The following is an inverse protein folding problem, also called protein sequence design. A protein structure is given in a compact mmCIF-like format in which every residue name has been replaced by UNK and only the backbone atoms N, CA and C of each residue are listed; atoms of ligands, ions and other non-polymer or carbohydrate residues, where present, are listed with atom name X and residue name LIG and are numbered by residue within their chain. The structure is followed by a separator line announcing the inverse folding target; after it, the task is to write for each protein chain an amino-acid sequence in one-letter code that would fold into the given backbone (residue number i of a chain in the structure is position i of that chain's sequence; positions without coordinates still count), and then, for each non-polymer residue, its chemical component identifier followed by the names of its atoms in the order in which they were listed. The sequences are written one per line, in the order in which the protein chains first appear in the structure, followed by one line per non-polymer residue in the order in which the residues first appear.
data_IF_844466397448
#
_entry.id   IF_844466397448
#
_cell.length_a   1.000
_cell.length_b   1.000
_cell.length_c   1.000
_cell.angle_alpha   90.00
_cell.angle_beta   90.00
_cell.angle_gamma   90.00
#
_symmetry.space_group_name_H-M   'P 1'
#
loop_
_entity.id
_entity.type
_entity.pdbx_description
1 polymer ?
#
# COMPACT_ATOMS: atom_id res chain seq x y z
N UNK A 1 -17.72 25.90 -11.53
CA UNK A 1 -16.70 25.45 -12.74
C UNK A 1 -17.12 23.60 -12.11
N UNK A 2 -17.23 22.78 -12.88
CA UNK A 2 -16.57 21.40 -12.11
C UNK A 2 -15.42 20.76 -12.04
N UNK A 3 -15.40 19.87 -11.24
CA UNK A 3 -14.43 19.18 -10.87
C UNK A 3 -13.28 19.02 -11.73
N UNK A 4 -13.64 18.26 -12.92
CA UNK A 4 -13.37 17.74 -14.31
C UNK A 4 -12.84 18.99 -15.22
N UNK A 5 -13.45 19.88 -15.34
CA UNK A 5 -12.63 21.32 -16.06
C UNK A 5 -11.55 22.12 -15.30
N UNK A 6 -11.54 22.02 -14.04
CA UNK A 6 -10.49 22.53 -13.04
C UNK A 6 -9.33 21.34 -13.41
N UNK A 7 -9.56 20.21 -12.72
CA UNK A 7 -8.46 19.33 -13.39
C UNK A 7 -7.79 19.54 -14.88
N UNK A 8 -8.36 19.84 -15.51
CA UNK A 8 -8.02 19.47 -16.90
C UNK A 8 -6.70 20.68 -17.22
N UNK A 9 -7.35 22.11 -16.05
CA UNK A 9 -6.35 23.20 -16.45
C UNK A 9 -5.11 22.90 -16.05
N UNK A 10 -4.56 21.79 -14.83
CA UNK A 10 -3.68 21.79 -14.18
C UNK A 10 -3.08 20.66 -15.02
N UNK A 11 -1.82 21.69 -15.63
CA UNK A 11 -0.81 21.14 -16.35
C UNK A 11 0.29 20.49 -15.27
N UNK A 12 1.03 19.69 -15.55
CA UNK A 12 2.26 19.04 -14.86
C UNK A 12 3.28 20.03 -14.46
N UNK A 13 4.23 20.05 -13.92
CA UNK A 13 5.30 21.26 -13.88
C UNK A 13 6.16 20.55 -12.52
N UNK A 14 7.36 20.74 -12.24
CA UNK A 14 8.53 20.22 -11.48
C UNK A 14 8.10 21.16 -10.30
N UNK A 15 7.44 22.06 -10.40
CA UNK A 15 7.15 23.00 -9.31
C UNK A 15 5.12 22.56 -8.65
N UNK A 16 4.69 21.69 -9.66
CA UNK A 16 3.07 21.44 -9.13
C UNK A 16 2.95 20.01 -9.62
N UNK A 17 2.43 18.87 -8.62
CA UNK A 17 2.22 17.72 -9.04
C UNK A 17 0.24 17.91 -9.35
N UNK A 18 0.53 17.17 -10.19
CA UNK A 18 -0.93 16.79 -10.65
C UNK A 18 -1.76 16.23 -10.05
N UNK A 19 -1.09 15.47 -9.34
CA UNK A 19 -1.62 14.42 -7.98
C UNK A 19 -2.24 15.41 -6.53
N UNK A 20 -0.87 15.96 -6.36
CA UNK A 20 -1.51 17.12 -5.46
C UNK A 20 -3.03 17.79 -5.89
N UNK A 21 -2.84 18.57 -6.72
CA UNK A 21 -3.94 19.41 -7.48
C UNK A 21 -5.59 18.33 -7.46
N UNK A 22 -5.21 17.34 -7.82
CA UNK A 22 -6.53 15.95 -7.67
C UNK A 22 -7.05 15.76 -6.44
N UNK A 23 -5.90 15.82 -5.72
CA UNK A 23 -6.31 15.50 -4.64
C UNK A 23 -6.97 16.70 -3.36
N UNK A 24 -6.46 17.95 -3.58
CA UNK A 24 -6.86 19.06 -3.11
C UNK A 24 -8.09 19.42 -3.54
N UNK A 25 -8.61 19.39 -4.89
CA UNK A 25 -10.13 19.88 -5.43
C UNK A 25 -10.70 18.26 -5.00
N UNK A 26 -10.38 17.10 -4.75
CA UNK A 26 -11.67 15.98 -4.90
C UNK A 26 -11.69 16.26 -3.02
N UNK A 27 -10.97 16.65 -2.65
CA UNK A 27 -11.24 17.03 -0.82
C UNK A 27 -12.06 17.88 -0.74
N UNK A 28 -11.77 19.46 -1.52
CA UNK A 28 -12.23 19.99 -1.77
C UNK A 28 -13.77 19.92 -1.98
N UNK A 29 -13.99 19.36 -2.89
CA UNK A 29 -15.78 19.04 -3.41
C UNK A 29 -16.30 17.98 -2.42
N UNK A 30 -15.60 17.30 -1.84
CA UNK A 30 -16.03 16.40 -0.84
C UNK A 30 -16.49 17.03 0.49
N UNK A 31 -16.06 17.91 0.63
CA UNK A 31 -15.92 18.93 1.87
C UNK A 31 -17.16 19.86 1.77
N UNK A 32 -17.52 19.96 0.39
CA UNK A 32 -18.21 21.23 0.28
C UNK A 32 -19.98 20.22 -0.30
N UNK A 33 -19.78 19.05 -0.30
CA UNK A 33 -20.91 18.23 0.05
C UNK A 33 -21.86 17.52 0.93
N UNK A 34 -20.46 17.74 1.93
CA UNK A 34 -20.93 17.37 3.60
C UNK A 34 -21.65 18.67 3.95
N UNK A 35 -22.75 18.02 5.00
CA UNK A 35 -23.54 18.97 5.86
C UNK A 35 -23.32 19.54 6.64
N UNK A 36 -23.19 20.61 7.82
CA UNK A 36 -23.04 21.06 8.43
C UNK A 36 -22.24 20.00 9.74
N UNK A 37 -23.54 19.11 10.00
CA UNK A 37 -23.18 18.18 11.23
C UNK A 37 -21.72 17.17 10.40
N UNK A 38 -21.64 16.80 9.56
CA UNK A 38 -20.63 15.67 9.14
C UNK A 38 -19.34 16.59 8.58
N UNK A 39 -19.24 17.89 8.18
CA UNK A 39 -18.49 18.93 8.31
C UNK A 39 -17.61 19.05 9.75
N UNK A 40 -18.51 18.91 10.64
CA UNK A 40 -17.93 19.02 12.35
C UNK A 40 -17.73 17.99 12.55
N UNK A 41 -18.29 16.85 12.18
CA UNK A 41 -17.91 15.50 12.54
C UNK A 41 -16.55 15.40 12.16
N UNK A 42 -16.33 15.29 10.94
CA UNK A 42 -14.71 15.20 10.39
C UNK A 42 -13.99 15.95 10.39
N UNK A 43 -14.25 17.44 10.84
CA UNK A 43 -13.09 18.08 11.27
C UNK A 43 -12.89 17.90 13.02
N UNK A 44 -13.87 17.10 13.95
CA UNK A 44 -13.38 17.27 15.37
C UNK A 44 -12.94 15.54 15.22
N UNK A 45 -12.91 14.55 14.57
CA UNK A 45 -12.28 13.65 14.07
C UNK A 45 -11.24 13.85 13.62
N UNK A 46 -10.38 14.66 12.98
CA UNK A 46 -8.85 14.78 12.57
C UNK A 46 -8.89 15.62 13.85
N UNK A 47 -9.40 16.10 15.03
CA UNK A 47 -8.76 16.92 16.29
C UNK A 47 -8.25 18.25 15.80
N UNK A 48 -9.12 18.78 15.02
CA UNK A 48 -9.33 20.07 14.68
C UNK A 48 -10.02 20.99 15.20
N UNK A 49 -10.18 22.25 15.26
CA UNK A 49 -10.56 22.91 16.58
C UNK A 49 -12.11 23.17 15.04
N UNK A 50 -13.19 23.28 15.66
CA UNK A 50 -14.45 23.68 15.05
C UNK A 50 -15.39 24.56 15.60
N UNK A 51 -15.69 25.53 15.45
CA UNK A 51 -16.73 26.21 15.81
C UNK A 51 -18.48 25.37 15.01
N UNK A 52 -18.78 24.68 16.83
CA UNK A 52 -19.78 23.81 16.27
C UNK A 52 -21.62 24.66 15.61
N UNK A 53 -22.05 24.07 14.72
CA UNK A 53 -22.80 24.11 14.27
C UNK A 53 -22.94 25.29 12.76
N UNK A 54 -21.70 26.10 12.98
CA UNK A 54 -21.60 26.93 11.68
C UNK A 54 -21.19 26.38 10.33
N UNK A 55 -21.85 26.90 9.00
CA UNK A 55 -21.47 26.17 7.46
C UNK A 55 -20.08 26.54 7.30
N UNK A 56 -19.23 26.08 6.97
CA UNK A 56 -17.77 26.02 6.36
C UNK A 56 -17.47 26.26 4.81
N UNK A 57 -17.78 27.06 4.05
CA UNK A 57 -17.29 26.92 3.01
C UNK A 57 -15.69 27.09 2.24
N UNK A 58 -15.47 26.09 1.63
CA UNK A 58 -14.17 25.21 1.41
C UNK A 58 -13.67 25.65 -0.44
N UNK A 59 -12.82 26.28 -0.37
CA UNK A 59 -12.29 26.97 -1.50
C UNK A 59 -10.50 27.02 -1.75
N UNK A 60 -10.51 26.31 -3.54
CA UNK A 60 -9.11 26.35 -4.27
C UNK A 60 -9.12 27.65 -4.61
N UNK A 61 -7.73 27.95 -4.83
CA UNK A 61 -7.27 28.60 -5.72
C UNK A 61 -7.60 29.90 -5.15
N UNK A 62 -7.59 30.22 -3.39
CA UNK A 62 -7.50 31.53 -3.12
C UNK A 62 -6.62 32.14 -2.93
N UNK A 63 -6.76 33.24 -3.32
CA UNK A 63 -5.41 34.45 -3.73
C UNK A 63 -5.35 34.99 -2.11
N UNK A 64 -4.55 35.11 -1.73
CA UNK A 64 -3.77 35.85 -0.59
C UNK A 64 -2.80 37.07 -0.74
N UNK A 65 -2.89 38.24 -0.42
CA UNK A 65 -1.74 38.89 -0.63
C UNK A 65 -0.99 39.28 0.32
N UNK A 66 0.43 38.51 0.31
CA UNK A 66 1.63 38.64 1.29
C UNK A 66 2.60 39.89 0.80
N UNK A 67 3.84 39.96 1.37
CA UNK A 67 4.64 40.92 1.69
C UNK A 67 5.75 40.04 0.18
N UNK A 68 6.04 40.59 -1.31
CA UNK A 68 6.69 39.96 -1.96
C UNK A 68 4.99 39.76 -3.19
N UNK A 69 4.06 39.59 -2.67
CA UNK A 69 3.18 38.95 -4.23
C UNK A 69 1.63 38.45 -3.94
N UNK A 70 1.40 38.05 -4.75
CA UNK A 70 0.29 37.01 -4.04
C UNK A 70 0.87 35.76 -4.55
N UNK A 71 0.09 34.82 -2.96
CA UNK A 71 0.18 33.73 -3.04
C UNK A 71 -1.01 33.02 -3.05
N UNK A 72 -1.11 31.66 -3.18
CA UNK A 72 -2.28 30.69 -3.66
C UNK A 72 -2.36 29.31 -2.59
N UNK A 73 -2.65 29.35 -0.99
CA UNK A 73 -2.93 28.39 -0.60
C UNK A 73 -3.76 27.15 -1.01
N UNK A 74 -3.80 25.94 -0.98
CA UNK A 74 -4.06 24.91 -1.40
C UNK A 74 -5.52 24.75 -1.29
N UNK A 75 -6.21 24.98 0.27
CA UNK A 75 -7.07 24.94 0.29
C UNK A 75 -7.35 25.64 1.34
N UNK A 76 -8.92 26.35 1.33
CA UNK A 76 -9.12 27.59 2.48
C UNK A 76 -10.50 27.37 2.84
N UNK A 77 -10.76 27.28 4.31
CA UNK A 77 -11.74 26.95 5.11
C UNK A 77 -12.70 28.24 5.33
N UNK A 78 -13.76 28.70 4.99
CA UNK A 78 -14.12 30.55 5.62
C UNK A 78 -15.94 29.77 6.44
N UNK A 79 -15.24 30.95 7.25
CA UNK A 79 -17.11 30.97 8.40
C UNK A 79 -16.76 32.70 7.95
N UNK A 80 -18.44 32.98 7.27
CA UNK A 80 -18.93 34.74 7.27
C UNK A 80 -18.17 35.45 6.49
N UNK A 81 -17.34 34.94 5.42
CA UNK A 81 -16.80 35.55 4.47
C UNK A 81 -15.14 35.36 5.16
N UNK A 82 -14.54 35.18 6.46
CA UNK A 82 -13.58 34.90 7.58
C UNK A 82 -12.65 34.01 7.12
N UNK A 83 -11.56 33.71 6.72
CA UNK A 83 -11.01 32.58 6.56
C UNK A 83 -10.31 32.09 7.87
N UNK A 84 -10.75 30.58 8.10
CA UNK A 84 -10.74 30.16 9.78
C UNK A 84 -9.65 29.13 9.32
N UNK A 85 -9.43 28.35 8.19
CA UNK A 85 -9.13 26.78 8.15
C UNK A 85 -7.78 27.60 6.78
N UNK A 86 -6.38 27.18 6.80
CA UNK A 86 -5.58 27.15 5.95
C UNK A 86 -4.95 25.92 5.83
N UNK A 87 -5.02 25.23 4.85
CA UNK A 87 -4.92 23.75 4.19
C UNK A 87 -3.23 23.81 3.30
N UNK A 88 -2.23 23.62 4.01
CA UNK A 88 -1.41 23.45 2.39
C UNK A 88 -0.99 21.74 2.75
N UNK A 89 -1.11 21.28 1.13
CA UNK A 89 -0.89 20.04 0.63
C UNK A 89 0.56 19.68 0.35
N UNK A 90 1.49 18.65 0.73
CA UNK A 90 2.36 18.32 0.39
C UNK A 90 2.46 16.66 -0.25
N UNK A 91 2.41 16.49 -1.44
CA UNK A 91 2.73 14.79 -1.63
C UNK A 91 4.32 14.61 -2.06
N UNK A 92 4.51 15.50 -3.05
CA UNK A 92 5.62 15.09 -3.73
C UNK A 92 6.43 16.82 -4.15
N UNK A 93 5.67 17.67 -4.23
CA UNK A 93 6.58 18.99 -3.81
C UNK A 93 6.83 19.65 -2.82
N UNK A 94 8.37 20.02 -2.84
CA UNK A 94 8.88 20.80 -1.90
C UNK A 94 7.88 22.10 -1.33
N UNK A 95 8.51 22.40 -0.13
CA UNK A 95 7.99 23.42 0.13
C UNK A 95 8.74 24.97 -0.47
N UNK A 96 7.91 25.70 -0.78
CA UNK A 96 8.05 26.97 -1.26
C UNK A 96 8.84 28.18 -0.47
N UNK A 97 9.78 28.88 -0.53
CA UNK A 97 10.28 29.38 0.20
C UNK A 97 10.03 31.43 -0.76
N UNK A 98 9.49 32.48 0.31
CA UNK A 98 10.13 33.62 0.37
C UNK A 98 10.90 34.46 1.06
N UNK A 99 10.65 35.80 1.11
CA UNK A 99 11.93 36.74 1.93
C UNK A 99 10.80 37.56 2.55
N UNK A 100 11.38 37.33 3.50
CA UNK A 100 11.27 38.78 4.44
C UNK A 100 11.13 39.99 4.64
N UNK A 101 10.83 40.83 5.08
CA UNK A 101 11.07 42.38 5.32
C UNK A 101 12.48 42.41 5.84
N UNK A 102 12.78 41.82 6.04
CA UNK A 102 14.63 42.02 6.50
C UNK A 102 15.22 40.83 5.42
N UNK A 103 14.74 40.61 4.49
CA UNK A 103 15.94 40.06 3.23
C UNK A 103 15.88 38.76 3.75
N UNK A 104 15.34 37.95 5.14
CA UNK A 104 15.68 36.25 5.30
C UNK A 104 14.62 35.70 4.59
N UNK A 105 15.50 34.16 4.31
CA UNK A 105 14.54 33.40 3.66
C UNK A 105 13.37 32.66 4.54
N UNK A 106 11.67 32.88 4.62
CA UNK A 106 10.75 32.46 5.54
C UNK A 106 9.90 31.60 4.64
N UNK A 107 9.82 30.26 5.04
CA UNK A 107 8.77 29.09 4.58
C UNK A 107 7.42 29.81 4.20
N UNK A 108 6.98 29.14 3.62
CA UNK A 108 5.49 28.66 2.74
C UNK A 108 4.87 28.90 4.04
N UNK A 109 5.29 27.87 5.30
CA UNK A 109 4.29 27.76 6.45
C UNK A 109 4.14 29.10 7.17
N UNK A 110 5.42 29.97 7.47
CA UNK A 110 5.25 31.33 8.36
C UNK A 110 4.55 31.95 7.38
N UNK A 111 4.53 32.09 6.41
CA UNK A 111 3.84 33.54 5.43
C UNK A 111 2.48 33.15 5.62
N UNK A 112 2.03 31.96 5.82
CA UNK A 112 0.81 31.84 6.01
C UNK A 112 0.03 32.14 7.22
N UNK A 113 0.82 31.76 8.08
CA UNK A 113 0.71 31.92 9.81
C UNK A 113 0.51 33.03 9.78
N UNK A 114 1.58 34.34 9.66
CA UNK A 114 1.57 35.62 9.33
C UNK A 114 0.71 36.28 8.70
N UNK A 115 0.01 35.63 7.58
CA UNK A 115 -1.08 36.16 6.75
C UNK A 115 -2.74 35.66 7.42
N UNK A 116 -2.80 34.51 7.60
CA UNK A 116 -3.58 34.37 8.96
C UNK A 116 -3.84 34.39 10.21
N UNK A 117 -2.64 35.17 10.83
CA UNK A 117 -2.81 35.43 11.98
C UNK A 117 -3.86 37.17 12.11
N UNK A 118 -3.08 37.98 11.16
CA UNK A 118 -3.52 39.40 10.88
C UNK A 118 -4.90 39.29 10.03
N UNK A 119 -5.46 38.49 9.80
CA UNK A 119 -6.79 38.45 8.60
C UNK A 119 -8.20 37.47 9.06
N UNK A 120 -7.77 36.47 10.37
CA UNK A 120 -8.44 35.71 11.14
C UNK A 120 -9.75 36.72 11.75
N UNK A 121 -10.65 36.12 11.83
CA UNK A 121 -11.65 37.25 12.60
C UNK A 121 -11.06 37.12 14.05
N UNK A 122 -12.04 38.14 15.24
CA UNK A 122 -10.97 37.92 16.59
C UNK A 122 -12.35 36.59 16.92
N UNK A 123 -13.73 36.12 16.41
CA UNK A 123 -14.28 35.13 17.11
C UNK A 123 -14.36 33.89 16.90
N UNK A 124 -13.54 33.67 15.66
CA UNK A 124 -12.88 32.29 15.26
C UNK A 124 -11.69 32.04 15.65
N UNK A 125 -11.28 30.96 15.95
CA UNK A 125 -9.66 30.40 16.20
C UNK A 125 -8.95 30.08 14.58
N UNK A 126 -7.78 30.71 14.52
CA UNK A 126 -7.27 29.99 13.12
C UNK A 126 -6.85 29.01 12.85
N UNK A 127 -6.83 27.97 12.17
CA UNK A 127 -6.23 26.85 11.99
C UNK A 127 -5.05 26.57 10.79
N UNK A 128 -4.19 26.12 11.11
CA UNK A 128 -3.02 26.36 9.78
C UNK A 128 -2.92 24.64 10.24
N UNK A 129 -2.85 23.84 8.68
CA UNK A 129 -2.90 22.46 8.50
C UNK A 129 -1.86 22.70 7.44
N UNK A 130 -1.14 21.46 7.63
CA UNK A 130 -0.28 20.57 6.95
C UNK A 130 -0.53 19.28 6.60
N UNK A 131 -1.29 19.30 4.81
CA UNK A 131 -1.52 17.95 4.81
C UNK A 131 -0.59 16.79 4.15
N UNK A 132 -0.49 15.97 4.45
CA UNK A 132 0.74 15.18 3.39
C UNK A 132 0.94 13.97 3.53
N UNK A 133 1.86 12.89 3.11
CA UNK A 133 1.96 11.65 3.31
C UNK A 133 3.31 11.47 3.81
N UNK A 134 3.92 11.96 3.35
CA UNK A 134 5.68 11.64 4.05
C UNK A 134 6.53 13.27 4.25
N UNK A 135 6.00 14.04 3.43
CA UNK A 135 6.79 15.75 3.44
C UNK A 135 7.04 16.36 5.20
N UNK A 136 7.95 16.28 5.82
CA UNK A 136 7.88 16.47 6.98
C UNK A 136 7.96 17.75 7.33
N UNK A 137 7.14 18.46 8.08
CA UNK A 137 6.49 20.04 8.29
C UNK A 137 8.37 20.29 8.81
N UNK A 138 8.40 22.04 8.48
CA UNK A 138 9.49 22.13 8.61
C UNK A 138 9.58 22.29 10.68
N UNK A 139 10.82 22.54 11.18
CA UNK A 139 11.14 22.34 12.40
C UNK A 139 10.45 23.63 12.88
N UNK A 140 10.06 23.41 14.44
CA UNK A 140 8.96 23.76 15.43
C UNK A 140 7.43 24.39 14.59
N UNK A 141 7.06 23.97 13.52
CA UNK A 141 5.59 24.00 13.17
C UNK A 141 4.80 23.59 13.94
N UNK A 142 4.84 22.26 15.07
CA UNK A 142 3.61 21.66 15.86
C UNK A 142 4.46 22.03 17.30
N UNK A 143 5.51 22.69 17.04
CA UNK A 143 6.46 23.27 18.82
C UNK A 143 5.02 24.35 19.38
N UNK A 144 4.23 24.73 20.14
CA UNK A 144 3.14 25.26 20.90
C UNK A 144 4.03 26.57 21.37
N UNK A 145 5.57 26.23 21.98
CA UNK A 145 6.27 27.12 22.48
C UNK A 145 7.29 28.13 21.31
N UNK A 146 7.57 27.78 20.45
CA UNK A 146 7.78 28.85 19.08
C UNK A 146 7.50 29.55 19.24
N UNK A 147 7.93 30.66 18.70
CA UNK A 147 8.24 32.26 18.62
C UNK A 147 8.14 32.47 17.29
N UNK A 148 8.11 31.39 16.50
CA UNK A 148 8.35 31.35 14.35
C UNK A 148 7.00 31.48 14.29
N UNK A 149 6.10 31.14 14.96
CA UNK A 149 4.52 30.65 14.35
C UNK A 149 3.53 31.40 15.27
N UNK A 150 2.54 32.34 14.95
CA UNK A 150 1.51 33.01 15.86
C UNK A 150 0.36 32.06 16.45
N UNK A 151 -0.11 31.64 15.21
CA UNK A 151 -1.29 30.45 15.45
C UNK A 151 -0.76 29.13 16.50
N UNK A 152 -1.91 29.02 17.67
CA UNK A 152 -1.60 27.85 17.74
C UNK A 152 -1.94 26.41 18.08
N UNK A 153 -3.33 27.36 16.75
CA UNK A 153 -3.82 25.90 16.08
C UNK A 153 -2.93 25.33 15.11
N UNK A 154 -1.77 25.07 15.01
CA UNK A 154 -1.06 24.07 13.88
C UNK A 154 -1.10 22.74 14.26
N UNK A 155 -1.35 22.00 12.49
CA UNK A 155 -1.31 20.52 13.11
C UNK A 155 -0.96 20.55 11.55
N UNK A 156 -0.06 19.03 11.56
CA UNK A 156 0.41 18.00 10.65
C UNK A 156 -0.86 16.86 10.51
N UNK A 157 -1.58 16.82 9.34
CA UNK A 157 -2.25 15.51 8.84
C UNK A 157 -1.90 14.93 8.10
N UNK A 158 -1.90 13.40 8.02
CA UNK A 158 -2.02 12.74 6.65
C UNK A 158 -2.99 12.56 5.86
N UNK A 159 -2.77 12.26 4.60
CA UNK A 159 -4.00 11.78 3.91
C UNK A 159 -4.36 10.64 4.31
N UNK A 160 -3.74 9.17 5.08
CA UNK A 160 -4.28 8.47 6.04
C UNK A 160 -5.40 8.88 6.97
N UNK A 161 -5.36 9.99 7.45
CA UNK A 161 -6.56 10.66 8.45
C UNK A 161 -7.54 11.29 7.77
N UNK A 162 -7.16 11.65 6.88
CA UNK A 162 -8.15 12.30 6.01
C UNK A 162 -9.37 11.00 5.15
N UNK A 163 -8.95 9.99 4.53
CA UNK A 163 -8.97 8.05 4.53
C UNK A 163 -9.93 8.05 5.51
N UNK A 164 -9.62 7.20 7.08
CA UNK A 164 -9.66 7.43 8.21
C UNK A 164 -11.28 8.10 8.50
N UNK A 165 -11.24 9.25 8.48
CA UNK A 165 -12.52 9.99 8.94
C UNK A 165 -13.65 10.20 7.40
N UNK A 166 -13.26 9.84 6.51
CA UNK A 166 -13.97 9.58 5.09
C UNK A 166 -14.71 8.38 5.48
N UNK A 167 -14.34 7.57 5.63
CA UNK A 167 -14.70 6.01 6.41
C UNK A 167 -16.08 6.51 7.16
N UNK A 168 -15.86 7.16 8.37
CA UNK A 168 -16.88 7.39 9.65
C UNK A 168 -18.79 8.25 8.86
N UNK A 169 -18.38 8.81 7.58
CA UNK A 169 -19.16 9.52 6.86
C UNK A 169 -19.95 8.75 5.93
N UNK A 170 -21.05 8.54 6.35
CA UNK A 170 -22.48 8.24 5.21
C UNK A 170 -22.59 9.14 4.22
N UNK A 171 -23.29 8.41 2.87
CA UNK A 171 -24.31 9.26 2.34
C UNK A 171 -23.63 10.92 1.71
N UNK A 172 -22.63 10.81 1.66
CA UNK A 172 -21.56 11.60 0.94
C UNK A 172 -21.70 11.38 -0.20
N UNK A 173 -22.08 11.89 -1.65
CA UNK A 173 -21.27 11.70 -3.30
C UNK A 173 -20.06 11.53 -3.28
N UNK A 174 -19.92 10.57 -4.20
CA UNK A 174 -18.40 10.15 -4.74
C UNK A 174 -17.12 10.33 -3.57
N UNK A 175 -18.07 9.78 -2.25
CA UNK A 175 -16.61 9.77 -0.69
C UNK A 175 -16.40 8.50 -1.31
N UNK A 176 -16.71 7.26 -1.49
CA UNK A 176 -16.49 6.36 -1.65
C UNK A 176 -15.19 5.75 -2.88
N UNK A 177 -15.67 6.60 -3.74
CA UNK A 177 -14.20 6.51 -5.26
C UNK A 177 -13.04 7.27 -5.17
N UNK A 178 -13.47 8.64 -4.20
CA UNK A 178 -12.59 9.20 -3.56
C UNK A 178 -11.79 8.72 -2.74
N UNK A 179 -12.25 7.89 -1.59
CA UNK A 179 -11.45 6.89 -0.61
C UNK A 179 -10.30 6.02 -1.55
N UNK A 180 -11.04 5.38 -2.57
CA UNK A 180 -10.74 4.11 -3.35
C UNK A 180 -9.27 4.92 -4.11
N UNK A 181 -9.98 6.00 -4.56
CA UNK A 181 -8.38 6.69 -5.68
C UNK A 181 -6.95 6.90 -4.28
N UNK A 182 -7.38 7.45 -2.63
CA UNK A 182 -6.46 7.64 -2.62
C UNK A 182 -5.58 6.12 -1.72
N UNK A 183 -6.44 5.43 -1.58
CA UNK A 183 -5.77 4.04 -1.57
C UNK A 183 -4.99 3.76 -2.75
N UNK A 184 -5.10 3.82 -3.78
CA UNK A 184 -5.10 3.10 -5.25
C UNK A 184 -3.83 3.76 -5.67
N UNK A 185 -3.52 5.36 -4.72
CA UNK A 185 -2.62 6.16 -5.17
C UNK A 185 -1.28 6.18 -3.84
N UNK A 186 -1.98 5.17 -3.21
CA UNK A 186 -0.32 5.08 -2.09
C UNK A 186 -0.40 6.20 -1.17
N UNK A 187 -1.68 7.06 -0.86
CA UNK A 187 -1.84 8.04 0.08
C UNK A 187 -2.51 8.00 1.03
N UNK A 188 -3.69 7.23 1.07
CA UNK A 188 -3.98 6.34 2.59
C UNK A 188 -3.64 4.78 2.44
N UNK A 189 -1.87 4.84 2.75
CA UNK A 189 -1.88 3.43 3.21
C UNK A 189 -1.96 2.99 4.60
N UNK A 190 -2.54 2.20 5.41
CA UNK A 190 -2.90 1.82 6.44
C UNK A 190 -1.05 1.70 6.90
N UNK A 191 -1.26 2.20 8.24
CA UNK A 191 -0.14 2.05 9.33
C UNK A 191 0.70 1.19 8.54
N UNK A 192 2.32 1.10 8.40
CA UNK A 192 3.33 0.07 7.62
C UNK A 192 3.03 -1.18 8.96
N UNK A 193 1.78 -1.75 8.23
CA UNK A 193 1.65 -3.12 8.60
C UNK A 193 2.60 -4.09 8.94
N UNK A 194 2.71 -5.00 10.03
CA UNK A 194 3.47 -6.21 10.24
C UNK A 194 4.24 -6.60 9.19
N UNK A 195 3.35 -6.96 8.01
CA UNK A 195 4.58 -6.94 6.95
C UNK A 195 5.08 -6.47 6.16
N UNK A 196 4.49 -4.90 6.37
CA UNK A 196 5.80 -3.82 5.67
C UNK A 196 6.76 -3.75 6.61
N UNK A 197 6.58 -3.95 8.09
CA UNK A 197 8.03 -4.37 8.75
C UNK A 197 8.51 -5.55 8.33
N UNK A 198 8.17 -6.74 8.36
CA UNK A 198 8.70 -8.09 7.98
C UNK A 198 9.31 -8.02 6.37
N UNK A 199 9.18 -7.57 5.84
CA UNK A 199 9.38 -7.23 4.71
C UNK A 199 10.86 -6.36 4.39
N UNK A 200 10.76 -5.06 4.92
CA UNK A 200 11.91 -4.63 5.84
C UNK A 200 12.58 -5.10 6.38
N UNK A 201 12.76 -6.15 7.28
CA UNK A 201 13.22 -6.49 8.16
C UNK A 201 14.26 -7.69 7.08
N UNK A 202 13.19 -8.25 6.16
CA UNK A 202 13.71 -9.70 5.46
C UNK A 202 15.17 -8.97 4.17
N UNK A 203 14.28 -7.59 4.19
CA UNK A 203 15.26 -6.78 2.94
C UNK A 203 16.44 -6.56 3.69
N UNK A 204 16.31 -5.60 4.73
CA UNK A 204 17.10 -5.12 5.64
C UNK A 204 18.24 -5.70 6.28
N UNK A 205 18.25 -6.87 6.77
CA UNK A 205 18.81 -7.47 7.84
C UNK A 205 19.61 -8.40 7.28
N UNK A 206 19.69 -8.62 5.61
CA UNK A 206 20.69 -9.58 4.84
C UNK A 206 19.79 -10.71 4.98
N UNK A 207 18.48 -10.90 5.79
CA UNK A 207 17.70 -12.42 5.72
C UNK A 207 17.42 -12.66 4.02
N UNK A 208 17.08 -12.01 3.55
CA UNK A 208 16.53 -11.84 2.07
C UNK A 208 17.51 -13.11 1.44
N UNK A 209 19.06 -12.36 1.44
CA UNK A 209 20.19 -12.83 0.83
C UNK A 209 20.59 -14.05 1.90
N UNK A 210 20.12 -14.17 3.04
CA UNK A 210 20.81 -15.71 3.62
C UNK A 210 19.29 -16.70 3.44
N UNK A 211 18.26 -16.35 3.10
CA UNK A 211 16.85 -17.43 2.44
C UNK A 211 17.02 -17.67 0.90
N UNK A 212 17.70 -16.18 -0.03
CA UNK A 212 18.54 -16.88 -1.36
C UNK A 212 19.42 -17.65 -1.63
N UNK A 213 20.21 -17.48 -0.66
CA UNK A 213 21.64 -18.56 -0.89
C UNK A 213 20.86 -20.04 -0.16
N UNK A 214 20.12 -19.92 0.60
CA UNK A 214 19.58 -21.13 1.29
C UNK A 214 18.57 -21.83 0.08
N UNK A 215 17.69 -21.06 -0.34
CA UNK A 215 16.83 -21.57 -1.54
C UNK A 215 17.60 -21.99 -2.63
N UNK A 216 18.59 -21.38 -2.73
CA UNK A 216 19.51 -22.03 -4.03
C UNK A 216 20.33 -23.16 -3.68
N UNK A 217 20.92 -23.60 -2.50
CA UNK A 217 21.41 -24.74 -2.16
C UNK A 217 20.29 -25.82 -1.91
N UNK A 218 18.98 -25.41 -1.78
CA UNK A 218 18.30 -26.46 -1.32
C UNK A 218 17.79 -26.94 -3.13
N UNK A 219 17.74 -25.83 -4.16
CA UNK A 219 17.39 -25.95 -5.52
C UNK A 219 18.69 -27.14 -6.56
N UNK A 220 19.86 -26.83 -5.77
CA UNK A 220 21.08 -27.32 -5.91
C UNK A 220 20.93 -28.82 -5.42
N UNK A 221 20.48 -29.19 -4.55
CA UNK A 221 20.31 -30.27 -3.59
C UNK A 221 19.32 -31.41 -4.60
N UNK A 222 18.00 -31.31 -4.80
CA UNK A 222 16.69 -31.58 -5.65
C UNK A 222 17.43 -31.69 -7.11
N UNK A 223 18.30 -30.78 -7.28
CA UNK A 223 18.53 -30.90 -9.12
C UNK A 223 19.74 -32.40 -9.10
N UNK A 224 20.43 -32.13 -8.22
CA UNK A 224 21.60 -33.88 -8.30
C UNK A 224 20.39 -34.90 -7.61
N UNK A 225 19.34 -34.88 -6.97
CA UNK A 225 19.00 -35.83 -6.59
C UNK A 225 17.97 -36.47 -7.25
N UNK A 226 17.19 -35.52 -8.12
CA UNK A 226 16.34 -35.99 -9.26
C UNK A 226 16.87 -35.75 -10.82
N UNK A 227 18.33 -35.53 -10.70
CA UNK A 227 18.98 -35.41 -12.08
C UNK A 227 18.41 -36.68 -12.87
N UNK A 228 18.30 -37.50 -12.42
CA UNK A 228 17.65 -39.21 -13.41
C UNK A 228 16.63 -39.17 -13.44
N UNK A 229 15.54 -38.51 -13.04
CA UNK A 229 14.09 -38.49 -13.34
C UNK A 229 13.40 -37.71 -14.85
N UNK A 230 12.97 -38.23 -15.64
CA UNK A 230 12.90 -37.34 -17.24
C UNK A 230 12.07 -36.96 -17.09
N UNK A 231 11.09 -36.80 -15.66
CA UNK A 231 9.79 -35.81 -15.91
C UNK A 231 10.10 -34.30 -15.31
N UNK A 232 11.64 -34.57 -15.17
CA UNK A 232 11.95 -32.86 -14.77
C UNK A 232 12.97 -32.33 -16.29
N UNK A 233 12.65 -30.77 -16.39
CA UNK A 233 13.45 -30.43 -17.34
C UNK A 233 14.18 -28.86 -16.20
N UNK A 234 14.89 -29.86 -16.03
CA UNK A 234 16.68 -28.93 -14.87
C UNK A 234 16.99 -27.65 -16.19
N UNK A 235 17.11 -27.85 -17.38
CA UNK A 235 17.38 -26.85 -18.71
C UNK A 235 16.66 -26.19 -18.93
N UNK A 236 15.52 -26.74 -18.77
CA UNK A 236 14.58 -25.18 -18.96
C UNK A 236 13.99 -24.44 -17.61
N UNK A 237 14.75 -23.86 -17.16
CA UNK A 237 14.09 -22.92 -15.86
C UNK A 237 13.61 -21.94 -16.41
N UNK A 238 12.24 -21.66 -16.33
CA UNK A 238 11.88 -20.44 -16.67
C UNK A 238 12.56 -18.96 -16.03
N UNK A 239 13.33 -18.50 -17.18
CA UNK A 239 14.28 -17.48 -17.20
C UNK A 239 13.27 -16.10 -17.15
N UNK A 240 12.70 -16.13 -16.80
CA UNK A 240 11.91 -14.93 -16.61
C UNK A 240 11.26 -14.74 -15.40
N UNK A 241 11.49 -15.74 -14.47
CA UNK A 241 11.29 -15.72 -13.35
C UNK A 241 12.48 -15.72 -11.78
N UNK A 242 13.78 -15.72 -12.54
CA UNK A 242 15.14 -15.65 -11.89
C UNK A 242 14.84 -14.59 -11.43
N UNK A 243 14.43 -13.00 -10.70
CA UNK A 243 15.11 -11.82 -10.39
C UNK A 243 14.66 -10.96 -9.58
N UNK A 244 14.34 -11.06 -8.38
CA UNK A 244 13.52 -9.76 -7.65
C UNK A 244 12.35 -10.41 -7.54
N UNK A 245 12.09 -9.60 -5.75
CA UNK A 245 10.57 -9.14 -5.50
C UNK A 245 9.89 -8.60 -6.39
N UNK A 246 9.49 -8.67 -7.72
CA UNK A 246 8.56 -8.70 -8.12
C UNK A 246 7.04 -8.76 -7.42
N UNK A 247 6.41 -8.12 -7.23
CA UNK A 247 5.17 -7.82 -6.11
C UNK A 247 4.32 -8.11 -7.94
N UNK A 248 3.53 -8.98 -7.53
CA UNK A 248 2.14 -9.84 -8.53
C UNK A 248 2.29 -11.28 -8.04
N UNK A 249 2.39 -11.62 -7.04
CA UNK A 249 1.81 -13.39 -7.07
C UNK A 249 1.42 -12.78 -5.20
N UNK A 250 0.38 -12.48 -4.65
CA UNK A 250 -0.29 -12.04 -3.91
C UNK A 250 0.12 -12.56 -2.57
N UNK A 251 1.16 -12.45 -1.93
CA UNK A 251 1.62 -13.26 -0.89
C UNK A 251 2.89 -14.19 -0.84
N UNK A 252 3.23 -15.14 -1.87
CA UNK A 252 3.90 -15.79 -2.04
C UNK A 252 5.03 -14.97 -2.85
N UNK A 253 6.23 -15.54 -1.67
CA UNK A 253 7.90 -15.65 -2.62
C UNK A 253 7.99 -16.44 -2.50
N UNK A 254 7.70 -16.54 -4.54
CA UNK A 254 8.51 -18.04 -4.85
C UNK A 254 10.14 -18.01 -5.43
N UNK A 255 10.87 -18.77 -5.19
CA UNK A 255 12.22 -18.84 -5.18
C UNK A 255 12.52 -19.75 -6.44
N UNK A 256 11.87 -20.58 -6.45
CA UNK A 256 12.36 -21.58 -7.31
C UNK A 256 11.04 -22.44 -8.54
N UNK A 257 11.36 -22.87 -9.88
CA UNK A 257 10.42 -23.23 -10.69
C UNK A 257 11.01 -24.08 -11.44
N UNK A 258 10.30 -25.40 -11.20
CA UNK A 258 11.22 -26.68 -12.62
C UNK A 258 9.83 -26.80 -13.60
N UNK A 259 10.23 -26.99 -14.57
CA UNK A 259 9.16 -26.93 -16.02
C UNK A 259 9.55 -28.90 -15.61
N UNK A 260 8.21 -29.28 -16.09
CA UNK A 260 8.51 -30.83 -16.33
C UNK A 260 8.29 -31.07 -18.17
N UNK A 261 8.94 -32.26 -18.10
CA UNK A 261 8.97 -32.53 -19.40
C UNK A 261 7.49 -32.87 -20.23
N UNK A 262 6.93 -32.48 -19.66
CA UNK A 262 5.15 -33.03 -20.37
C UNK A 262 4.71 -31.73 -21.39
N UNK A 263 3.87 -32.29 -22.16
CA UNK A 263 2.74 -31.19 -22.94
C UNK A 263 1.44 -31.94 -22.55
N UNK A 264 0.53 -30.51 -21.84
CA UNK A 264 1.30 -29.52 -22.05
C UNK A 264 2.48 -29.52 -20.44
N UNK A 265 2.61 -27.69 -20.54
CA UNK A 265 4.08 -27.47 -19.79
C UNK A 265 3.12 -27.38 -18.11
N UNK A 266 3.39 -28.17 -17.53
CA UNK A 266 3.59 -28.35 -16.33
C UNK A 266 4.37 -27.81 -15.11
N UNK A 267 4.16 -27.38 -14.03
CA UNK A 267 5.60 -26.94 -13.02
C UNK A 267 4.87 -27.25 -11.83
N UNK A 268 6.54 -28.03 -10.80
CA UNK A 268 6.72 -27.63 -9.76
C UNK A 268 7.06 -26.30 -9.50
N UNK A 269 6.68 -25.97 -7.96
CA UNK A 269 7.43 -24.48 -7.55
C UNK A 269 7.81 -24.48 -5.91
N UNK A 270 8.54 -24.11 -5.58
CA UNK A 270 8.44 -23.67 -3.99
C UNK A 270 9.26 -22.58 -3.25
N UNK A 271 8.60 -22.10 -2.44
CA UNK A 271 9.00 -20.49 -2.06
C UNK A 271 8.34 -20.46 -0.36
N UNK A 272 8.31 -19.27 0.24
CA UNK A 272 7.71 -19.06 1.24
C UNK A 272 6.40 -18.27 0.72
N UNK A 273 5.37 -18.68 1.80
CA UNK A 273 4.10 -17.94 1.74
C UNK A 273 3.51 -17.34 3.11
N UNK A 274 3.35 -15.60 2.98
CA UNK A 274 2.61 -15.29 3.80
C UNK A 274 1.77 -15.45 3.92
N UNK A 275 0.91 -16.24 4.97
CA UNK A 275 -0.71 -16.23 4.71
C UNK A 275 -1.54 -15.19 5.14
N UNK A 276 -1.37 -13.97 5.79
CA UNK A 276 -1.87 -12.65 6.19
C UNK A 276 -1.67 -11.70 5.42
N UNK A 277 -1.97 -12.11 4.13
CA UNK A 277 -2.05 -10.90 2.90
C UNK A 277 -2.99 -11.33 2.30
N UNK A 278 -4.10 -10.81 2.36
CA UNK A 278 -5.36 -10.15 1.46
C UNK A 278 -5.10 -9.94 0.23
N UNK A 279 -5.30 -10.93 -0.95
CA UNK A 279 -5.26 -11.24 -2.20
C UNK A 279 -6.54 -11.33 -3.10
N UNK A 280 -6.67 -11.18 -4.11
CA UNK A 280 -7.38 -11.80 -5.37
C UNK A 280 -7.55 -13.45 -4.72
N UNK A 281 -6.85 -14.09 -4.72
CA UNK A 281 -6.31 -15.36 -4.54
C UNK A 281 -7.33 -16.02 -3.03
N UNK A 282 -7.18 -15.05 -1.98
CA UNK A 282 -7.61 -15.02 -0.38
C UNK A 282 -9.28 -15.34 -0.38
N UNK A 283 -9.65 -14.86 -1.79
CA UNK A 283 -11.13 -14.90 -2.09
C UNK A 283 -11.47 -16.05 -2.84
N UNK A 284 -10.65 -17.38 -3.31
CA UNK A 284 -10.77 -18.61 -2.93
C UNK A 284 -11.20 -19.00 -1.50
N UNK A 285 -12.28 -18.88 -1.17
CA UNK A 285 -12.97 -19.82 0.08
C UNK A 285 -12.49 -20.50 0.92
N UNK A 286 -11.12 -21.44 0.22
CA UNK A 286 -10.59 -22.55 0.81
C UNK A 286 -8.92 -22.26 1.07
N UNK A 287 -8.45 -21.08 0.90
CA UNK A 287 -7.23 -20.69 1.95
C UNK A 287 -7.10 -20.45 3.71
N UNK A 288 -8.48 -20.69 3.79
CA UNK A 288 -8.51 -20.13 5.28
C UNK A 288 -8.83 -21.58 5.74
N UNK A 289 -7.52 -21.78 5.87
CA UNK A 289 -7.00 -22.63 7.37
C UNK A 289 -5.29 -22.94 7.80
N UNK A 290 -4.94 -22.23 8.73
CA UNK A 290 -4.85 -22.92 9.35
C UNK A 290 -3.23 -22.57 9.44
N UNK A 291 -2.59 -20.95 9.71
CA UNK A 291 -1.85 -20.65 10.40
C UNK A 291 -1.35 -19.14 10.15
N UNK A 292 -0.95 -18.44 11.39
CA UNK A 292 -0.90 -16.33 11.23
C UNK A 292 0.84 -16.70 11.31
N UNK A 293 1.53 -17.33 10.53
CA UNK A 293 2.97 -18.59 10.47
C UNK A 293 3.01 -18.18 9.19
N UNK A 294 4.58 -17.58 8.46
CA UNK A 294 4.80 -17.84 7.19
C UNK A 294 5.24 -19.20 7.02
N UNK A 295 4.81 -19.45 5.89
CA UNK A 295 4.98 -20.91 5.61
C UNK A 295 6.03 -21.36 4.19
N UNK A 296 6.67 -23.12 4.15
CA UNK A 296 7.57 -23.30 2.77
C UNK A 296 6.44 -23.69 2.43
N UNK A 297 6.42 -23.22 0.70
CA UNK A 297 4.93 -24.04 0.04
C UNK A 297 5.73 -24.85 -0.88
N UNK A 298 5.38 -26.01 -1.37
CA UNK A 298 5.64 -26.76 -2.15
C UNK A 298 3.90 -26.65 -3.55
N UNK A 299 3.91 -26.32 -4.99
CA UNK A 299 2.91 -26.74 -5.25
C UNK A 299 3.40 -27.03 -6.67
N UNK A 300 1.95 -27.40 -7.60
CA UNK A 300 1.83 -27.91 -9.06
C UNK A 300 1.16 -27.15 -9.64
N UNK A 301 1.95 -26.65 -10.79
CA UNK A 301 1.07 -25.96 -11.68
C UNK A 301 0.34 -26.39 -13.38
N UNK A 302 -0.81 -26.20 -13.60
CA UNK A 302 -0.97 -27.08 -14.66
C UNK A 302 -2.22 -25.89 -15.47
N UNK A 303 -1.93 -25.45 -16.82
CA UNK A 303 -2.77 -24.79 -17.67
C UNK A 303 -3.68 -25.72 -18.29
N UNK A 304 -3.89 -26.66 -18.17
CA UNK A 304 -5.10 -27.75 -19.58
C UNK A 304 -6.02 -27.85 -18.24
N UNK A 305 -7.26 -28.33 -18.74
CA UNK A 305 -8.24 -28.22 -18.71
C UNK A 305 -8.44 -29.76 -17.43
N UNK A 306 -7.76 -30.87 -18.87
CA UNK A 306 -7.79 -32.21 -18.44
C UNK A 306 -6.83 -32.45 -17.15
N UNK A 307 -5.79 -31.89 -17.21
CA UNK A 307 -4.71 -32.34 -16.34
C UNK A 307 -4.88 -31.35 -14.85
N UNK A 308 -5.92 -30.32 -14.99
CA UNK A 308 -6.40 -29.75 -13.79
C UNK A 308 -7.60 -30.41 -13.30
N UNK A 309 -8.54 -31.39 -13.56
CA UNK A 309 -9.28 -32.31 -13.03
C UNK A 309 -8.77 -33.22 -12.72
N UNK A 310 -7.40 -34.09 -13.45
CA UNK A 310 -7.14 -35.29 -12.94
C UNK A 310 -5.89 -34.41 -11.45
N UNK A 311 -5.34 -33.25 -11.81
CA UNK A 311 -4.59 -33.21 -10.08
C UNK A 311 -5.59 -32.66 -9.24
N UNK A 312 -6.83 -32.05 -8.96
CA UNK A 312 -7.75 -31.70 -8.36
C UNK A 312 -8.46 -33.47 -7.77
N UNK A 313 -8.77 -34.14 -8.25
CA UNK A 313 -8.94 -35.43 -8.21
C UNK A 313 -8.09 -36.06 -7.21
N UNK A 314 -6.51 -36.12 -7.50
CA UNK A 314 -5.48 -36.64 -7.01
C UNK A 314 -4.64 -36.85 -5.74
N UNK A 315 -4.73 -34.52 -6.08
CA UNK A 315 -3.97 -34.49 -5.06
C UNK A 315 -4.59 -33.43 -3.33
N UNK A 316 -6.16 -34.06 -4.03
CA UNK A 316 -7.05 -33.44 -2.85
C UNK A 316 -7.12 -34.49 -1.67
N UNK A 317 -7.12 -35.60 -2.34
CA UNK A 317 -6.95 -36.90 -1.00
C UNK A 317 -5.64 -37.26 -0.12
N UNK A 318 -4.60 -36.11 -0.57
CA UNK A 318 -3.49 -36.32 0.08
C UNK A 318 -3.20 -34.77 1.01
N UNK A 319 -4.34 -34.29 1.12
CA UNK A 319 -4.11 -32.80 1.84
C UNK A 319 -3.12 -31.84 1.59
N UNK A 320 -3.34 -31.77 -0.01
CA UNK A 320 -3.01 -30.53 -0.64
C UNK A 320 -3.99 -29.52 -0.85
N UNK A 321 -4.18 -28.40 -0.14
CA UNK A 321 -5.13 -27.29 -0.72
C UNK A 321 -4.98 -26.94 -1.98
N UNK A 322 -6.07 -26.77 -2.39
CA UNK A 322 -6.43 -26.89 -4.07
C UNK A 322 -7.17 -25.30 -4.54
N UNK A 323 -6.32 -24.29 -5.28
CA UNK A 323 -7.01 -23.14 -5.79
C UNK A 323 -6.96 -23.13 -6.98
N UNK A 324 -8.20 -22.61 -7.72
CA UNK A 324 -8.51 -22.26 -9.36
C UNK A 324 -8.05 -20.77 -9.13
N UNK A 325 -7.13 -20.16 -10.20
CA UNK A 325 -7.04 -18.58 -10.71
C UNK A 325 -7.96 -18.37 -11.26
N UNK A 326 -8.61 -17.20 -11.50
CA UNK A 326 -9.44 -16.13 -12.50
C UNK A 326 -9.54 -16.21 -13.68
N UNK A 327 -9.14 -17.00 -14.30
CA UNK A 327 -9.68 -17.51 -16.14
C UNK A 327 -10.09 -18.74 -16.36
N UNK A 328 -10.12 -19.18 -15.26
CA UNK A 328 -10.59 -21.03 -14.81
C UNK A 328 -9.86 -21.67 -15.44
N UNK A 329 -8.74 -21.69 -16.04
CA UNK A 329 -7.64 -22.08 -16.91
C UNK A 329 -6.62 -23.29 -16.50
N UNK A 330 -5.66 -22.05 -15.38
CA UNK A 330 -4.86 -22.25 -14.80
C UNK A 330 -5.45 -23.15 -13.07
N UNK A 331 -4.81 -24.08 -12.58
CA UNK A 331 -4.98 -24.94 -11.28
C UNK A 331 -3.82 -24.83 -10.50
N UNK A 332 -3.56 -24.82 -9.77
CA UNK A 332 -2.66 -24.89 -8.28
C UNK A 332 -3.14 -24.86 -7.44
N UNK A 333 -2.05 -26.44 -6.67
CA UNK A 333 -2.08 -27.47 -5.57
C UNK A 333 -1.51 -26.87 -5.04
N UNK A 334 -1.40 -26.78 -3.73
CA UNK A 334 -0.30 -26.91 -3.29
C UNK A 334 0.01 -27.12 -1.68
N UNK A 335 1.13 -27.23 -0.90
CA UNK A 335 1.14 -27.76 0.69
C UNK A 335 1.88 -26.60 1.08
N UNK A 336 1.65 -26.27 2.84
CA UNK A 336 2.47 -25.19 2.97
C UNK A 336 2.46 -25.91 4.40
N UNK A 337 4.19 -26.25 4.69
CA UNK A 337 4.69 -26.51 6.22
C UNK A 337 4.71 -24.62 6.91
N UNK A 338 4.30 -24.49 7.71
CA UNK A 338 4.11 -23.71 8.95
C UNK A 338 5.85 -23.16 9.36
N UNK A 339 6.77 -21.99 9.60
CA UNK A 339 8.20 -22.03 9.75
C UNK A 339 8.11 -22.15 11.22
N UNK A 340 7.46 -21.65 12.03
CA UNK A 340 7.18 -22.31 13.35
C UNK A 340 7.76 -23.17 13.68
N UNK A 341 6.66 -24.61 13.26
CA UNK A 341 7.87 -25.64 13.06
C UNK A 341 8.71 -26.04 13.09
N UNK A 342 9.20 -25.26 11.80
CA UNK A 342 10.78 -25.37 11.68
C UNK A 342 11.87 -25.15 12.73
N UNK A 343 11.88 -24.03 13.40
CA UNK A 343 12.19 -23.30 14.22
C UNK A 343 11.84 -23.88 15.36
N UNK A 344 11.33 -24.38 15.73
CA UNK A 344 10.72 -25.82 17.31
C UNK A 344 12.17 -26.89 17.13
N UNK A 345 12.30 -27.43 15.68
CA UNK A 345 12.79 -28.58 15.58
C UNK A 345 14.74 -28.51 15.46
N UNK A 346 15.17 -27.15 15.17
CA UNK A 346 16.26 -26.70 14.80
C UNK A 346 16.46 -27.00 13.38
N UNK A 347 15.74 -26.53 12.34
CA UNK A 347 15.37 -27.19 11.31
C UNK A 347 17.25 -27.05 10.46
N UNK A 348 17.63 -27.54 9.31
CA UNK A 348 18.40 -27.04 8.43
C UNK A 348 18.26 -27.58 7.17
N UNK A 349 19.05 -27.27 6.56
CA UNK A 349 18.68 -27.01 4.59
C UNK A 349 18.53 -28.62 4.33
N UNK A 350 18.64 -30.01 5.19
CA UNK A 350 18.44 -31.07 4.54
C UNK A 350 17.03 -31.63 5.20
N UNK A 351 16.42 -30.70 6.51
CA UNK A 351 14.86 -31.13 7.12
C UNK A 351 13.97 -30.45 5.64
N UNK A 352 14.25 -29.25 5.07
CA UNK A 352 13.64 -28.88 4.17
C UNK A 352 13.76 -29.40 3.03
N UNK A 353 14.53 -30.01 2.60
CA UNK A 353 15.22 -30.77 1.25
C UNK A 353 14.09 -32.28 1.18
N UNK A 354 14.45 -32.95 2.51
CA UNK A 354 13.60 -34.17 2.89
C UNK A 354 12.39 -34.15 2.93
N UNK A 355 11.79 -32.33 3.45
CA UNK A 355 9.94 -32.36 3.25
C UNK A 355 9.74 -32.33 1.83
N UNK A 356 10.63 -30.94 1.24
CA UNK A 356 10.16 -30.65 -0.23
C UNK A 356 10.36 -32.57 -0.94
N UNK A 357 11.25 -32.99 -0.80
CA UNK A 357 11.15 -34.46 -1.51
C UNK A 357 10.27 -35.20 -1.19
N UNK A 358 9.97 -35.89 -0.44
CA UNK A 358 8.26 -36.29 0.26
C UNK A 358 7.62 -35.72 -0.59
N UNK A 359 7.15 -34.54 -0.69
CA UNK A 359 6.01 -34.42 -1.34
C UNK A 359 5.82 -34.00 -2.86
N UNK A 360 7.75 -33.80 -3.41
CA UNK A 360 7.57 -34.41 -4.59
C UNK A 360 7.61 -35.97 -5.10
N UNK A 361 7.86 -36.44 -4.33
CA UNK A 361 8.13 -38.05 -4.51
C UNK A 361 6.68 -38.66 -4.58
N UNK A 362 5.93 -38.24 -3.65
CA UNK A 362 4.06 -38.19 -3.70
C UNK A 362 3.54 -37.58 -4.98
N UNK A 363 4.13 -36.56 -5.20
CA UNK A 363 3.07 -36.05 -6.85
C UNK A 363 3.70 -36.43 -8.21
N UNK A 364 4.83 -36.73 -7.76
CA UNK A 364 5.89 -37.77 -9.13
C UNK A 364 4.72 -39.36 -9.04
N UNK A 365 4.67 -39.97 -8.11
CA UNK A 365 3.74 -41.28 -7.90
C UNK A 365 2.22 -40.76 -8.29
N UNK A 366 1.61 -39.84 -7.97
CA UNK A 366 0.47 -39.02 -8.54
C UNK A 366 0.26 -39.46 -9.91
N UNK A 367 0.80 -38.31 -10.76
CA UNK A 367 0.91 -38.22 -12.05
C UNK A 367 1.55 -39.34 -12.68
N UNK A 368 2.71 -40.15 -12.08
CA UNK A 368 2.78 -41.55 -13.02
C UNK A 368 1.61 -42.25 -13.11
N UNK A 369 0.77 -42.42 -11.92
CA UNK A 369 -0.58 -43.32 -12.14
C UNK A 369 -1.97 -42.73 -12.28
N UNK A 370 -1.49 -41.78 -13.06
CA UNK A 370 -2.97 -40.78 -13.91
C UNK A 370 -2.28 -40.61 -15.39
N UNK A 371 -1.71 -40.80 -15.76
CA UNK A 371 -0.79 -40.99 -17.06
C UNK A 371 -1.24 -42.22 -17.33
#
# INVERSE_FOLDING_TARGET
MNLFSRLYKYQSSDLRSQLENFCTEGLCDILNRMNIEQQSAFLKGLNVSTDVDVSIFWQTQYSIMVDGGTRYPDLVGSIDNSVVYLIEVKIDAQFTTGIDENGQDVSQLEIYDKWLSEHASPIHNPNLILLTNKTLPEQEFEDLSSHKYQIKKRKVLYWQNIHDQLSTADNICYVEDYKQFLKHQGLAMELPNRQDFAVMELLYNGAGRRLEGLMGAVFEKLRQQYANEPLFNWSQEDKWRFGGSRADWGAAICWSWVILNQSPYQYFYWGVQFPELDTEWNTLEQFSSNGSSPQIVFGYVTTEKEFTRKALDAFSSQGYNVGTEVDGETTIVHRGLPLNKLLEENYNIDTVVDWLSSDINQALEVIRSKL
#
